data_IF_842796883938
#
_entry.id   IF_842796883938
#
_cell.length_a   1.000
_cell.length_b   1.000
_cell.length_c   1.000
_cell.angle_alpha   90.00
_cell.angle_beta   90.00
_cell.angle_gamma   90.00
#
_symmetry.space_group_name_H-M   'P 1'
#
loop_
_entity.id
_entity.type
_entity.pdbx_description
1 polymer ?
#
# COMPACT_ATOMS: atom_id res chain seq x y z
N UNK A 1 2.15 -14.79 61.96
CA UNK A 1 1.54 -15.06 61.32
C UNK A 1 1.04 -15.78 60.98
N UNK A 2 0.06 -14.45 60.95
CA UNK A 2 -1.88 -14.82 60.41
C UNK A 2 -2.06 -14.70 58.69
N UNK A 3 -2.25 -16.24 58.54
CA UNK A 3 -2.90 -16.09 56.78
C UNK A 3 -3.61 -15.40 56.71
N UNK A 4 -3.76 -14.32 56.57
CA UNK A 4 -4.86 -13.34 55.71
C UNK A 4 -5.29 -13.71 54.32
N UNK A 5 -6.39 -14.47 54.07
CA UNK A 5 -6.55 -14.76 53.18
C UNK A 5 -6.99 -14.32 52.08
N UNK A 6 -6.44 -14.53 50.90
CA UNK A 6 -7.16 -13.79 49.96
C UNK A 6 -7.66 -13.13 49.70
N UNK A 7 -7.83 -11.64 49.57
CA UNK A 7 -9.37 -10.76 49.26
C UNK A 7 -10.10 -11.75 48.57
N UNK A 8 -11.14 -11.87 48.52
CA UNK A 8 -12.20 -12.08 47.40
C UNK A 8 -12.02 -11.39 46.52
N UNK A 9 -11.84 -11.44 45.19
CA UNK A 9 -11.48 -10.74 44.05
C UNK A 9 -13.02 -10.23 44.11
N UNK A 10 -13.31 -8.35 44.11
CA UNK A 10 -14.48 -8.21 44.44
C UNK A 10 -15.18 -8.13 43.22
N UNK A 11 -16.45 -8.16 42.67
CA UNK A 11 -17.31 -8.12 41.67
C UNK A 11 -16.83 -7.11 40.27
N UNK A 12 -16.33 -6.01 41.55
CA UNK A 12 -15.55 -4.88 40.66
C UNK A 12 -14.45 -5.19 39.73
N UNK A 13 -13.48 -6.25 40.78
CA UNK A 13 -12.37 -6.55 40.22
C UNK A 13 -12.22 -7.09 38.82
N UNK A 14 -12.99 -8.22 39.51
CA UNK A 14 -13.21 -9.51 37.83
C UNK A 14 -13.86 -8.75 36.58
N UNK A 15 -14.21 -7.59 37.06
CA UNK A 15 -15.37 -6.45 35.75
C UNK A 15 -14.14 -6.19 34.92
N UNK A 16 -13.32 -5.40 35.81
CA UNK A 16 -11.99 -4.90 35.20
C UNK A 16 -11.05 -5.83 34.24
N UNK A 17 -10.51 -7.08 35.22
CA UNK A 17 -10.20 -8.05 34.43
C UNK A 17 -10.64 -8.58 33.50
N UNK A 18 -11.78 -8.53 33.39
CA UNK A 18 -12.92 -9.31 32.15
C UNK A 18 -12.50 -8.43 30.97
N UNK A 19 -12.63 -6.99 31.27
CA UNK A 19 -12.46 -6.12 30.17
C UNK A 19 -11.00 -6.12 29.96
N UNK A 20 -9.90 -6.16 30.64
CA UNK A 20 -8.63 -6.15 29.95
C UNK A 20 -8.32 -7.26 29.39
N UNK A 21 -8.93 -8.88 29.25
CA UNK A 21 -8.84 -9.49 29.01
C UNK A 21 -9.42 -9.54 27.40
N UNK A 22 -10.61 -9.01 27.40
CA UNK A 22 -11.35 -9.15 26.14
C UNK A 22 -10.17 -8.11 24.95
N UNK A 23 -9.46 -6.69 25.55
CA UNK A 23 -9.05 -6.23 25.17
C UNK A 23 -7.94 -6.53 24.64
N UNK A 24 -7.24 -7.55 25.26
CA UNK A 24 -5.92 -8.41 24.90
C UNK A 24 -6.46 -9.30 24.01
N UNK A 25 -7.38 -9.80 23.89
CA UNK A 25 -8.08 -11.05 23.01
C UNK A 25 -8.05 -10.73 21.78
N UNK A 26 -8.96 -9.24 21.81
CA UNK A 26 -9.21 -8.80 20.44
C UNK A 26 -8.14 -7.87 20.42
N UNK A 27 -6.98 -7.38 20.53
CA UNK A 27 -5.75 -7.41 19.88
C UNK A 27 -4.94 -8.40 19.37
N UNK A 28 -5.20 -9.72 20.09
CA UNK A 28 -4.12 -10.72 19.26
C UNK A 28 -4.77 -11.21 18.29
N UNK A 29 -6.47 -11.56 17.90
CA UNK A 29 -7.19 -11.59 17.10
C UNK A 29 -7.07 -10.96 15.53
N UNK A 30 -7.05 -9.38 15.76
CA UNK A 30 -6.82 -8.40 14.95
C UNK A 30 -5.09 -8.78 14.20
N UNK A 31 -4.21 -8.88 15.17
CA UNK A 31 -2.97 -9.06 14.54
C UNK A 31 -3.02 -10.28 13.84
N UNK A 32 -3.70 -12.06 14.19
CA UNK A 32 -3.73 -12.68 13.56
C UNK A 32 -4.47 -12.62 11.99
N UNK A 33 -5.40 -11.88 12.24
CA UNK A 33 -6.40 -12.02 10.67
C UNK A 33 -5.02 -11.11 9.75
N UNK A 34 -4.86 -9.91 10.46
CA UNK A 34 -3.46 -8.55 9.78
C UNK A 34 -2.11 -10.15 9.10
N UNK A 35 -2.24 -11.24 9.79
CA UNK A 35 -0.99 -11.97 8.71
C UNK A 35 -1.59 -12.66 8.33
N UNK A 36 -2.77 -13.40 8.54
CA UNK A 36 -3.94 -14.49 7.55
C UNK A 36 -4.00 -12.90 6.22
N UNK A 37 -4.04 -12.41 6.42
CA UNK A 37 -4.45 -10.76 5.19
C UNK A 37 -3.35 -10.70 4.16
N UNK A 38 -2.25 -11.33 4.59
CA UNK A 38 -0.78 -11.23 3.76
C UNK A 38 -0.25 -9.99 4.15
N UNK A 39 -0.54 -9.18 5.26
CA UNK A 39 0.03 -8.04 6.02
C UNK A 39 -0.27 -6.58 4.93
N UNK A 40 -1.31 -6.79 4.09
CA UNK A 40 -1.61 -5.86 3.21
C UNK A 40 -2.22 -4.27 4.22
N UNK A 41 -2.98 -4.97 5.62
CA UNK A 41 -3.92 -4.32 6.05
C UNK A 41 -3.36 -3.07 7.59
N UNK A 42 -2.32 -2.04 7.22
CA UNK A 42 -1.99 -1.20 8.42
C UNK A 42 -2.64 -0.81 9.62
N UNK A 43 -4.17 -0.87 9.00
CA UNK A 43 -5.13 -0.62 9.66
C UNK A 43 -5.14 -1.26 10.70
N UNK A 44 -5.45 -2.76 10.66
CA UNK A 44 -5.52 -3.74 11.57
C UNK A 44 -4.31 -3.67 12.63
N UNK A 45 -3.01 -3.86 11.79
CA UNK A 45 -1.95 -3.97 12.97
C UNK A 45 -2.34 -2.74 13.72
N UNK A 46 -2.23 -1.39 13.46
CA UNK A 46 -2.10 -0.54 14.71
C UNK A 46 -3.03 -0.23 15.33
N UNK A 47 -4.54 -0.80 14.66
CA UNK A 47 -5.67 -0.97 15.74
C UNK A 47 -5.57 -2.57 16.80
N UNK A 48 -4.51 -3.55 16.33
CA UNK A 48 -4.52 -4.17 17.37
C UNK A 48 -3.49 -4.13 18.12
N UNK A 49 -2.47 -2.99 17.83
CA UNK A 49 -1.28 -2.40 18.70
C UNK A 49 -2.02 -1.67 19.77
N UNK A 50 -2.97 -1.13 19.68
CA UNK A 50 -3.99 -0.02 19.88
C UNK A 50 -4.55 -0.84 21.17
N UNK A 51 -5.17 -1.97 20.75
CA UNK A 51 -5.43 -2.69 22.03
C UNK A 51 -4.99 -3.56 22.73
N UNK A 52 -3.64 -4.22 22.39
CA UNK A 52 -3.23 -4.66 23.46
C UNK A 52 -2.46 -3.33 24.21
N UNK A 53 -1.95 -2.18 23.89
CA UNK A 53 -1.73 -1.66 25.00
C UNK A 53 -2.65 -0.53 25.65
N UNK A 54 -3.84 -0.75 25.05
CA UNK A 54 -4.50 -0.59 26.39
C UNK A 54 -5.03 -1.62 27.04
N UNK A 55 -5.29 -3.16 26.94
CA UNK A 55 -5.14 -4.22 27.99
C UNK A 55 -4.01 -4.03 28.56
N UNK A 56 -2.52 -3.61 28.65
CA UNK A 56 -1.76 -3.39 29.49
C UNK A 56 -1.40 -2.06 30.47
N UNK A 57 -2.41 -1.06 30.04
CA UNK A 57 -2.98 -0.14 30.55
C UNK A 57 -4.34 -0.70 31.87
N UNK A 58 -5.01 -1.02 31.30
CA UNK A 58 -5.90 -2.04 32.32
C UNK A 58 -5.31 -2.62 33.50
N UNK A 59 -4.74 -3.71 33.22
CA UNK A 59 -3.45 -4.42 33.72
C UNK A 59 -2.38 -3.72 35.13
N UNK A 60 -2.01 -2.63 34.27
CA UNK A 60 -1.08 -2.05 35.26
C UNK A 60 -2.18 -1.25 36.16
N UNK A 61 -3.01 -1.21 36.36
CA UNK A 61 -3.61 -0.58 37.78
C UNK A 61 -3.83 -2.01 38.74
N UNK A 62 -3.39 -3.13 38.46
CA UNK A 62 -3.83 -4.24 39.56
C UNK A 62 -2.24 -4.49 39.56
N UNK A 63 -1.22 -4.43 39.12
CA UNK A 63 0.40 -5.00 39.46
C UNK A 63 0.90 -3.96 39.66
N UNK A 64 0.23 -2.73 40.40
CA UNK A 64 1.33 -1.59 40.65
C UNK A 64 0.29 -0.70 41.51
N UNK A 65 -0.31 -0.31 42.61
CA UNK A 65 -1.14 0.01 43.16
C UNK A 65 -0.17 1.69 43.70
N UNK A 66 0.89 1.48 43.82
CA UNK A 66 1.89 2.70 43.96
C UNK A 66 2.79 3.15 42.24
N UNK A 67 2.18 2.72 41.40
CA UNK A 67 2.58 3.46 39.60
C UNK A 67 1.60 4.40 39.58
N UNK A 68 2.19 5.32 39.53
CA UNK A 68 1.32 6.86 39.64
C UNK A 68 0.50 7.27 38.62
N UNK A 69 -0.66 7.47 38.12
CA UNK A 69 -1.32 7.61 37.15
C UNK A 69 -0.61 7.68 35.99
N UNK A 70 0.49 8.65 35.71
CA UNK A 70 1.01 9.05 34.57
C UNK A 70 1.61 7.53 33.65
N UNK A 71 1.75 6.34 33.92
CA UNK A 71 2.27 5.34 33.47
C UNK A 71 0.99 4.62 32.55
N UNK A 72 0.05 4.59 33.65
CA UNK A 72 -1.60 4.30 32.62
C UNK A 72 -2.09 5.16 31.80
N UNK A 73 -1.99 6.50 32.07
CA UNK A 73 -1.90 7.71 30.68
C UNK A 73 -1.25 7.12 29.59
N UNK A 74 0.16 7.26 30.05
CA UNK A 74 1.00 6.82 28.44
C UNK A 74 0.87 6.10 28.33
N UNK A 75 0.62 4.61 28.17
CA UNK A 75 -0.26 3.50 28.03
C UNK A 75 -1.37 3.76 27.26
N UNK A 76 -2.27 4.45 27.16
CA UNK A 76 -3.50 5.22 26.45
C UNK A 76 -3.25 5.95 25.57
N UNK A 77 -2.52 7.13 25.70
CA UNK A 77 -2.46 8.01 25.02
C UNK A 77 -0.98 7.22 23.31
N UNK A 78 -0.41 6.04 23.96
CA UNK A 78 -0.21 5.07 22.94
C UNK A 78 -0.92 4.20 22.36
N UNK A 79 -1.68 3.77 23.18
CA UNK A 79 -2.66 2.85 22.40
C UNK A 79 -3.89 3.97 21.40
N UNK A 80 -4.58 5.02 21.70
CA UNK A 80 -5.25 6.17 21.29
C UNK A 80 -4.68 6.85 19.46
N UNK A 81 -3.21 6.84 20.12
CA UNK A 81 -1.93 7.49 18.88
C UNK A 81 -1.93 6.47 17.92
N UNK A 82 -2.18 5.11 18.18
CA UNK A 82 -1.65 3.99 17.10
C UNK A 82 -3.31 3.50 16.32
N UNK A 83 -4.67 4.48 17.01
CA UNK A 83 -5.98 3.81 16.67
C UNK A 83 -6.25 5.41 15.84
N UNK A 84 -5.48 6.43 16.06
CA UNK A 84 -5.19 7.74 15.94
C UNK A 84 -4.89 7.28 14.20
N UNK A 85 -3.47 6.89 14.04
CA UNK A 85 -2.92 6.70 12.69
C UNK A 85 -3.68 5.71 11.97
N UNK A 86 -3.95 4.63 12.64
CA UNK A 86 -4.97 3.58 11.61
C UNK A 86 -6.00 4.56 10.71
N UNK A 87 -6.73 4.59 11.94
CA UNK A 87 -7.82 5.69 11.36
C UNK A 87 -7.31 6.87 10.34
N UNK A 88 -6.21 7.35 10.50
CA UNK A 88 -5.18 8.82 9.77
C UNK A 88 -5.28 8.28 8.00
N UNK A 89 -4.56 6.96 8.52
CA UNK A 89 -3.75 6.16 7.19
C UNK A 89 -5.35 6.21 6.15
N UNK A 90 -6.33 5.69 6.64
CA UNK A 90 -7.64 5.25 6.12
C UNK A 90 -8.49 6.45 5.32
N UNK A 91 -7.96 7.28 5.48
CA UNK A 91 -8.55 8.69 5.32
C UNK A 91 -7.66 9.43 4.04
N UNK A 92 -6.54 9.58 4.22
CA UNK A 92 -4.98 10.11 3.54
C UNK A 92 -5.32 9.25 2.11
N UNK A 93 -6.32 8.45 1.45
CA UNK A 93 -6.26 7.96 0.28
C UNK A 93 -7.16 9.04 -0.75
N UNK A 94 -8.24 9.04 0.06
CA UNK A 94 -9.51 10.11 -0.74
C UNK A 94 -10.04 11.39 -0.03
N UNK A 95 -9.45 11.82 0.57
CA UNK A 95 -9.44 13.33 1.55
C UNK A 95 -8.16 14.10 0.96
N UNK A 96 -8.52 15.72 0.67
CA UNK A 96 -7.64 16.25 0.44
C UNK A 96 -6.53 16.62 1.85
N UNK A 97 -5.64 16.50 1.79
CA UNK A 97 -4.38 16.74 2.93
C UNK A 97 -4.94 17.15 4.40
N UNK A 98 -6.04 18.52 4.44
CA UNK A 98 -6.32 19.53 4.97
C UNK A 98 -7.36 18.38 6.75
N UNK A 99 -7.85 17.27 5.86
CA UNK A 99 -8.51 16.55 6.99
C UNK A 99 -7.44 15.83 7.75
N UNK A 100 -6.17 15.35 7.16
CA UNK A 100 -5.20 14.23 7.85
C UNK A 100 -4.41 15.26 8.84
N UNK A 101 -4.54 16.74 7.94
CA UNK A 101 -3.71 17.88 9.37
C UNK A 101 -4.36 18.11 10.21
N UNK A 102 -5.92 18.40 10.33
CA UNK A 102 -6.86 18.55 11.48
C UNK A 102 -6.63 17.51 12.26
N UNK A 103 -6.77 16.55 12.15
CA UNK A 103 -6.70 15.11 13.20
C UNK A 103 -5.17 15.07 13.39
N UNK A 104 -4.19 15.43 12.87
CA UNK A 104 -2.48 15.64 13.32
C UNK A 104 -2.53 16.61 14.61
N UNK A 105 -3.23 17.87 13.79
CA UNK A 105 -3.16 18.90 14.91
C UNK A 105 -4.05 18.14 15.92
N UNK A 106 -5.04 18.22 16.22
CA UNK A 106 -5.97 17.83 17.37
C UNK A 106 -5.05 16.41 18.19
N UNK A 107 -4.67 15.43 17.69
CA UNK A 107 -3.74 14.72 18.63
C UNK A 107 -2.00 15.31 18.46
N UNK A 108 -1.37 16.21 18.13
CA UNK A 108 -0.29 17.48 18.67
C UNK A 108 -0.94 18.12 20.46
N UNK A 109 -1.98 18.81 20.18
CA UNK A 109 -2.46 19.91 20.79
C UNK A 109 -3.41 18.56 21.82
N UNK A 110 -3.58 17.80 21.94
CA UNK A 110 -4.01 16.82 23.34
C UNK A 110 -2.40 16.40 23.93
N UNK A 111 -1.00 15.92 23.19
CA UNK A 111 -0.45 15.13 23.41
C UNK A 111 0.67 16.62 24.44
N UNK A 112 0.39 17.67 23.51
CA UNK A 112 1.13 19.03 24.02
C UNK A 112 0.47 19.03 25.58
N UNK A 113 -0.91 19.28 25.46
CA UNK A 113 -1.72 18.94 27.08
C UNK A 113 -1.22 18.13 28.20
N UNK A 114 -1.36 16.64 27.95
CA UNK A 114 -0.68 16.06 28.45
C UNK A 114 0.52 15.92 28.95
N UNK A 115 1.34 16.27 28.14
CA UNK A 115 3.10 16.88 28.63
C UNK A 115 2.94 17.94 29.24
N UNK A 116 2.45 19.01 29.11
CA UNK A 116 2.13 20.03 29.94
C UNK A 116 1.46 19.63 31.06
N UNK A 117 0.65 18.88 31.70
CA UNK A 117 -0.16 18.43 32.62
C UNK A 117 1.26 17.43 33.65
N UNK A 118 2.06 16.31 32.88
CA UNK A 118 2.85 15.68 33.19
C UNK A 118 4.12 16.31 34.12
N UNK A 119 4.46 17.87 33.29
CA UNK A 119 5.18 18.73 34.19
C UNK A 119 4.73 19.24 35.21
N UNK A 120 3.73 18.93 35.43
CA UNK A 120 2.89 19.70 36.41
C UNK A 120 2.67 21.34 36.25
N UNK A 121 2.48 21.82 35.33
CA UNK A 121 2.18 23.41 34.62
C UNK A 121 0.79 23.30 34.81
N UNK A 122 -0.02 22.48 34.20
CA UNK A 122 -1.31 22.42 34.04
C UNK A 122 -2.41 21.85 34.90
N UNK A 123 -3.17 22.30 35.62
CA UNK A 123 -4.48 22.06 36.42
C UNK A 123 -4.74 20.39 36.48
N UNK A 124 -4.64 19.48 37.06
CA UNK A 124 -5.11 18.15 37.41
C UNK A 124 -6.29 17.98 36.43
N UNK A 125 -7.76 18.68 36.34
CA UNK A 125 -8.47 18.30 35.58
C UNK A 125 -8.27 18.84 34.31
N UNK A 126 -7.86 19.26 33.77
CA UNK A 126 -7.29 19.16 32.31
C UNK A 126 -6.28 18.29 32.05
N UNK A 127 -5.36 17.85 32.54
CA UNK A 127 -4.52 16.68 32.12
C UNK A 127 -5.85 15.10 32.17
N UNK A 128 -6.62 15.19 32.77
CA UNK A 128 -7.73 13.91 33.36
C UNK A 128 -8.49 13.61 32.06
N UNK A 129 -9.31 15.48 31.71
CA UNK A 129 -10.07 15.19 30.80
C UNK A 129 -9.49 15.38 29.08
N UNK A 130 -8.45 15.73 28.67
CA UNK A 130 -7.51 15.59 27.51
C UNK A 130 -7.55 13.87 26.97
N UNK A 131 -7.71 12.64 27.17
CA UNK A 131 -7.83 11.57 26.83
C UNK A 131 -8.66 11.41 26.74
N UNK A 132 -10.42 11.53 27.15
CA UNK A 132 -11.48 11.30 27.30
C UNK A 132 -12.16 12.46 25.93
N UNK A 133 -11.45 13.56 25.79
CA UNK A 133 -11.94 14.29 24.82
C UNK A 133 -11.14 13.88 23.23
N UNK A 134 -9.91 13.37 23.33
CA UNK A 134 -9.53 12.76 22.30
C UNK A 134 -10.32 11.03 22.18
N UNK A 135 -10.44 10.32 22.90
CA UNK A 135 -11.35 9.23 21.92
C UNK A 135 -12.81 10.15 21.43
N UNK A 136 -13.16 10.57 22.13
CA UNK A 136 -14.32 11.36 21.42
C UNK A 136 -14.36 11.68 20.17
N UNK A 137 -13.42 12.29 20.22
CA UNK A 137 -13.43 13.53 18.99
C UNK A 137 -12.42 12.51 17.55
N UNK A 138 -11.70 11.79 18.41
CA UNK A 138 -11.26 10.60 16.76
C UNK A 138 -11.94 9.45 16.97
N UNK A 139 -13.22 9.35 17.31
CA UNK A 139 -13.67 8.05 17.49
C UNK A 139 -15.08 8.72 16.43
N UNK A 140 -15.75 10.26 17.06
CA UNK A 140 -16.69 10.71 16.45
C UNK A 140 -16.07 11.40 14.61
N UNK A 141 -14.90 11.78 14.90
CA UNK A 141 -14.43 12.34 13.36
C UNK A 141 -14.24 10.78 12.71
N UNK A 142 -13.55 9.90 13.00
CA UNK A 142 -13.12 8.81 12.14
C UNK A 142 -14.25 8.08 11.55
N UNK A 143 -15.59 7.97 12.77
CA UNK A 143 -16.67 7.60 12.57
C UNK A 143 -17.37 7.89 11.27
N UNK A 144 -17.31 9.59 11.18
CA UNK A 144 -18.13 10.31 10.06
C UNK A 144 -17.19 10.66 8.64
N UNK A 145 -15.96 9.95 9.12
CA UNK A 145 -15.23 9.82 7.72
C UNK A 145 -15.92 8.71 6.90
N UNK A 146 -15.57 7.24 7.74
CA UNK A 146 -15.65 5.82 7.45
C UNK A 146 -17.77 5.90 6.82
N UNK A 147 -18.33 6.82 7.31
CA UNK A 147 -19.57 6.70 6.64
C UNK A 147 -19.67 7.52 5.37
N UNK A 148 -19.01 8.54 5.42
CA UNK A 148 -18.96 9.20 3.89
C UNK A 148 -17.99 8.42 2.87
N UNK A 149 -16.74 7.87 3.51
CA UNK A 149 -15.92 7.00 2.06
C UNK A 149 -16.54 5.93 1.87
N UNK A 150 -17.07 5.12 2.55
CA UNK A 150 -17.64 3.67 2.36
C UNK A 150 -19.30 3.68 1.95
N UNK A 151 -19.79 4.21 2.26
CA UNK A 151 -20.85 4.39 2.03
C UNK A 151 -22.10 2.95 3.03
N UNK A 152 -21.33 2.29 3.63
CA UNK A 152 -21.40 0.54 4.25
C UNK A 152 -20.34 1.23 5.19
N UNK A 153 -21.58 0.94 6.61
CA UNK A 153 -20.77 0.49 7.60
C UNK A 153 -21.26 -0.77 8.63
N UNK A 154 -20.20 -1.66 8.74
CA UNK A 154 -20.75 -2.29 10.03
C UNK A 154 -21.55 -1.85 10.81
N UNK A 155 -23.02 -1.91 10.71
CA UNK A 155 -23.75 -1.33 12.18
C UNK A 155 -23.47 -1.60 13.86
N UNK A 156 -22.36 -3.17 13.89
CA UNK A 156 -21.87 -3.44 14.94
C UNK A 156 -20.77 -2.44 15.22
N UNK A 157 -19.97 -1.79 14.31
CA UNK A 157 -18.71 -1.11 14.54
C UNK A 157 -19.15 0.06 14.87
N UNK A 158 -20.27 1.01 14.67
CA UNK A 158 -21.38 2.51 15.19
C UNK A 158 -21.47 2.47 16.40
N UNK A 159 -22.35 0.66 16.57
CA UNK A 159 -22.66 0.50 18.31
C UNK A 159 -21.75 0.31 19.28
N UNK A 160 -21.10 -0.59 18.61
CA UNK A 160 -19.84 -0.71 20.09
C UNK A 160 -19.34 0.53 20.12
N UNK A 161 -18.80 1.31 19.17
CA UNK A 161 -18.19 2.53 19.44
C UNK A 161 -18.58 3.87 20.19
N UNK A 162 -20.28 3.88 19.86
CA UNK A 162 -20.98 4.99 20.41
C UNK A 162 -21.46 3.89 22.10
N UNK A 163 -21.43 2.88 22.65
CA UNK A 163 -20.83 2.32 23.71
C UNK A 163 -19.39 2.70 24.54
N UNK A 164 -18.37 2.91 23.74
CA UNK A 164 -17.16 3.54 24.24
C UNK A 164 -17.42 4.93 24.33
N UNK A 165 -18.01 5.37 23.86
CA UNK A 165 -18.06 6.59 23.94
C UNK A 165 -18.75 7.38 25.38
N UNK A 166 -19.89 6.62 25.28
CA UNK A 166 -21.07 6.57 26.23
C UNK A 166 -20.44 6.17 27.55
N UNK A 167 -19.72 4.99 27.26
CA UNK A 167 -19.47 4.43 28.48
C UNK A 167 -17.98 5.64 29.59
N UNK A 168 -17.35 6.15 28.89
CA UNK A 168 -16.04 7.24 28.77
C UNK A 168 -16.67 8.50 29.67
N UNK A 169 -17.79 9.03 28.88
CA UNK A 169 -18.93 10.00 29.84
C UNK A 169 -19.41 9.55 31.00
N UNK A 170 -19.82 8.67 31.19
CA UNK A 170 -20.39 8.41 32.29
C UNK A 170 -19.33 7.65 33.05
N UNK A 171 -17.96 7.24 33.22
CA UNK A 171 -16.68 7.07 33.66
C UNK A 171 -16.36 9.17 34.42
N UNK A 172 -15.83 9.78 33.14
CA UNK A 172 -16.02 10.91 33.81
C UNK A 172 -16.42 11.56 34.27
N UNK A 173 -18.22 11.95 34.28
CA UNK A 173 -18.86 12.50 35.32
C UNK A 173 -19.49 11.46 36.84
N UNK A 174 -18.40 10.47 36.75
CA UNK A 174 -18.87 9.27 38.06
C UNK A 174 -20.17 9.26 38.16
N UNK A 175 -21.22 9.21 36.99
CA UNK A 175 -22.09 8.41 36.73
C UNK A 175 -22.84 7.10 37.00
N UNK A 176 -21.63 5.91 37.11
CA UNK A 176 -22.22 4.96 37.17
C UNK A 176 -20.85 4.04 37.49
N UNK A 177 -21.28 2.45 37.91
CA UNK A 177 -20.59 2.31 39.03
C UNK A 177 -19.24 1.23 38.14
N UNK A 178 -18.02 1.27 38.51
CA UNK A 178 -16.87 0.94 37.63
C UNK A 178 -17.61 -0.59 36.89
N UNK A 179 -18.03 -1.62 37.75
CA UNK A 179 -18.66 -2.89 37.09
C UNK A 179 -19.41 -2.56 35.94
N UNK A 180 -20.68 -2.05 36.21
CA UNK A 180 -21.46 -1.30 34.50
C UNK A 180 -20.07 -0.85 33.54
N UNK A 181 -19.38 -0.08 34.08
CA UNK A 181 -18.72 0.82 32.92
C UNK A 181 -17.80 -0.43 32.58
N UNK A 182 -17.03 -1.34 32.94
CA UNK A 182 -16.32 -2.37 32.99
C UNK A 182 -17.04 -3.04 31.78
N UNK A 183 -18.26 -4.00 32.14
CA UNK A 183 -19.30 -4.53 31.49
C UNK A 183 -19.37 -4.20 30.06
N UNK A 184 -19.97 -2.82 30.04
CA UNK A 184 -20.31 -2.01 28.58
C UNK A 184 -18.80 -1.83 28.65
N UNK A 185 -17.76 -1.51 28.50
CA UNK A 185 -16.77 -1.25 27.90
C UNK A 185 -16.31 -2.46 26.77
N UNK A 186 -16.03 -3.61 28.16
CA UNK A 186 -16.39 -4.95 27.18
C UNK A 186 -16.81 -5.54 25.69
N UNK A 187 -18.63 -5.17 26.34
CA UNK A 187 -19.26 -5.16 25.19
C UNK A 187 -19.36 -4.58 23.97
N UNK A 188 -18.90 -3.54 24.17
CA UNK A 188 -18.80 -2.31 23.12
C UNK A 188 -17.46 -2.78 22.30
N UNK A 189 -16.59 -3.57 23.00
CA UNK A 189 -15.04 -3.92 22.22
C UNK A 189 -15.19 -5.13 21.57
N UNK A 190 -16.38 -6.09 22.31
CA UNK A 190 -16.70 -6.69 21.44
C UNK A 190 -17.78 -6.51 20.16
N UNK A 191 -18.67 -5.52 20.13
CA UNK A 191 -19.15 -5.27 19.07
C UNK A 191 -18.17 -4.63 17.97
N UNK A 192 -17.22 -3.65 18.55
CA UNK A 192 -16.29 -3.14 17.90
C UNK A 192 -15.99 -4.08 16.83
N UNK A 193 -15.01 -5.04 17.54
CA UNK A 193 -13.99 -5.85 16.72
C UNK A 193 -14.71 -6.55 16.07
N UNK A 194 -16.07 -7.24 16.28
CA UNK A 194 -17.29 -7.89 15.16
C UNK A 194 -17.08 -7.12 13.95
N UNK A 195 -16.98 -5.83 14.28
CA UNK A 195 -17.14 -4.80 12.44
C UNK A 195 -16.26 -4.81 12.12
N UNK A 196 -15.04 -4.37 13.01
CA UNK A 196 -13.63 -4.63 12.18
C UNK A 196 -13.22 -5.96 11.55
N UNK A 197 -13.45 -6.65 11.86
CA UNK A 197 -13.53 -8.31 11.21
C UNK A 197 -13.59 -8.54 9.97
N UNK A 198 -15.16 -7.57 9.63
CA UNK A 198 -15.82 -8.16 8.53
C UNK A 198 -15.11 -7.50 7.10
N UNK A 199 -14.86 -8.94 6.08
CA UNK A 199 -14.42 -9.17 5.04
C UNK A 199 -14.62 -7.70 4.35
N UNK A 200 -15.10 -6.69 4.22
CA UNK A 200 -15.81 -5.78 3.59
C UNK A 200 -15.06 -4.31 3.81
N UNK A 201 -14.64 -4.76 5.43
CA UNK A 201 -13.56 -3.73 5.66
C UNK A 201 -11.99 -3.95 5.49
N UNK A 202 -11.66 -5.67 5.05
CA UNK A 202 -10.12 -5.34 4.61
C UNK A 202 -10.20 -5.00 3.56
N UNK A 203 -11.01 -4.29 2.41
CA UNK A 203 -10.90 -4.26 1.19
C UNK A 203 -10.35 -2.29 1.37
N UNK A 204 -10.57 -2.05 2.35
CA UNK A 204 -10.19 -0.46 2.93
C UNK A 204 -8.48 -0.43 3.03
N UNK A 205 -8.48 -1.62 4.00
CA UNK A 205 -6.83 -2.16 4.20
C UNK A 205 -6.24 -2.16 2.73
N UNK A 206 -6.63 -2.67 1.88
CA UNK A 206 -6.05 -2.90 0.38
C UNK A 206 -5.65 -1.63 -0.70
N UNK A 207 -6.66 -0.81 -0.63
CA UNK A 207 -6.38 0.68 -1.49
C UNK A 207 -5.56 1.62 -0.14
N UNK A 208 -5.58 1.26 1.17
CA UNK A 208 -3.90 1.94 2.19
C UNK A 208 -2.86 1.41 1.68
N UNK A 209 -3.07 0.11 1.19
CA UNK A 209 -1.26 -0.78 0.74
C UNK A 209 -0.90 -0.21 -0.50
N UNK A 210 -1.94 0.10 -1.17
CA UNK A 210 -1.82 0.67 -2.57
C UNK A 210 -1.18 2.44 -2.47
N UNK A 211 -1.64 2.98 -1.18
CA UNK A 211 -1.00 4.57 -1.39
C UNK A 211 0.04 5.10 -1.00
N UNK A 212 0.40 3.68 0.29
CA UNK A 212 1.65 3.85 1.06
C UNK A 212 2.45 3.05 0.12
N UNK A 213 2.45 2.17 -0.83
CA UNK A 213 3.13 2.00 -2.01
C UNK A 213 3.38 3.36 -3.18
N UNK A 214 2.54 4.16 -3.16
CA UNK A 214 2.62 4.97 -3.82
C UNK A 214 3.60 6.28 -3.58
N UNK A 215 3.16 6.26 -2.22
CA UNK A 215 4.01 7.36 -1.34
C UNK A 215 5.48 7.21 -1.10
N UNK A 216 5.64 5.51 -1.30
CA UNK A 216 7.34 5.24 -1.35
C UNK A 216 8.08 5.50 -2.86
N UNK A 217 7.16 5.82 -3.66
CA UNK A 217 7.69 5.14 -4.80
C UNK A 217 7.28 6.45 -5.82
N UNK A 218 8.06 7.77 -5.55
CA UNK A 218 8.01 9.42 -6.16
C UNK A 218 8.83 8.52 -7.47
N UNK A 219 8.15 7.63 -8.32
CA UNK A 219 8.41 7.83 -9.63
C UNK A 219 8.83 9.31 -10.30
N UNK A 220 10.07 9.84 -10.49
CA UNK A 220 10.76 10.69 -11.47
C UNK A 220 9.62 10.49 -12.28
N UNK A 221 8.67 11.70 -12.65
CA UNK A 221 7.96 12.41 -13.64
C UNK A 221 7.93 11.41 -14.78
N UNK A 222 7.72 10.37 -15.57
CA UNK A 222 6.93 10.27 -16.52
C UNK A 222 5.38 10.14 -16.62
N UNK A 223 5.07 11.32 -17.85
CA UNK A 223 3.05 11.26 -17.26
C UNK A 223 2.69 10.50 -18.08
N UNK A 224 3.37 9.58 -18.81
CA UNK A 224 2.91 8.52 -19.79
C UNK A 224 3.24 7.16 -19.73
N UNK A 225 2.66 6.11 -19.59
CA UNK A 225 2.34 4.54 -18.98
C UNK A 225 2.99 4.09 -20.35
N UNK A 226 2.68 4.79 -21.94
CA UNK A 226 3.11 4.45 -23.54
C UNK A 226 3.70 5.68 -24.07
N UNK A 227 4.75 5.39 -24.50
CA UNK A 227 5.40 6.48 -25.60
C UNK A 227 5.93 5.54 -26.65
N UNK A 228 5.59 6.71 -27.27
CA UNK A 228 5.97 6.03 -28.99
C UNK A 228 7.67 6.97 -29.89
N UNK A 229 8.36 5.84 -29.64
CA UNK A 229 9.84 6.85 -30.07
C UNK A 229 9.39 6.71 -31.52
N UNK A 230 9.55 8.11 -32.02
CA UNK A 230 9.78 8.32 -33.25
C UNK A 230 10.94 8.31 -34.00
N UNK A 231 11.46 7.49 -34.90
CA UNK A 231 12.36 7.40 -35.37
C UNK A 231 12.01 8.18 -37.13
N UNK A 232 12.93 9.03 -37.07
CA UNK A 232 13.17 10.04 -38.60
C UNK A 232 14.08 10.19 -39.09
N UNK A 233 14.47 9.76 -39.96
CA UNK A 233 15.99 9.90 -40.75
C UNK A 233 17.36 9.86 -39.41
N UNK A 234 17.06 9.08 -38.60
CA UNK A 234 17.57 8.46 -37.52
C UNK A 234 18.75 7.07 -38.22
N UNK A 235 20.03 7.53 -37.69
CA UNK A 235 20.76 6.54 -37.79
C UNK A 235 20.92 5.62 -36.28
N UNK A 236 21.29 4.18 -36.95
CA UNK A 236 21.56 3.23 -35.69
C UNK A 236 22.12 3.27 -34.68
N UNK A 237 23.40 4.21 -34.93
CA UNK A 237 24.15 4.45 -33.80
C UNK A 237 23.41 5.55 -32.94
N UNK A 238 22.72 6.36 -33.51
CA UNK A 238 22.23 6.98 -32.73
C UNK A 238 20.65 6.66 -31.63
N UNK A 239 20.34 5.38 -32.32
CA UNK A 239 19.16 4.71 -31.74
C UNK A 239 19.59 3.92 -30.39
N UNK A 240 20.84 3.44 -30.66
CA UNK A 240 21.85 2.36 -29.70
C UNK A 240 22.26 3.40 -28.59
N UNK A 241 22.88 4.48 -29.15
CA UNK A 241 23.25 6.01 -27.69
C UNK A 241 22.09 6.01 -27.05
N UNK A 242 21.39 6.29 -27.88
CA UNK A 242 19.71 6.43 -27.00
C UNK A 242 19.36 5.43 -25.94
N UNK A 243 18.89 4.47 -26.47
CA UNK A 243 18.76 3.10 -25.68
C UNK A 243 20.23 2.65 -24.21
N UNK A 244 21.02 3.33 -24.64
CA UNK A 244 22.47 3.10 -23.69
C UNK A 244 22.30 4.09 -22.86
N UNK A 245 21.91 5.25 -22.97
CA UNK A 245 21.50 6.07 -21.98
C UNK A 245 20.60 6.47 -21.40
N UNK A 246 19.32 5.64 -21.93
CA UNK A 246 18.07 6.00 -21.18
C UNK A 246 18.21 4.50 -20.29
N UNK A 247 18.99 4.08 -20.17
CA UNK A 247 19.03 2.15 -19.45
C UNK A 247 19.83 2.70 -18.04
N UNK A 248 21.21 3.86 -18.66
CA UNK A 248 22.07 3.75 -17.75
C UNK A 248 21.22 4.94 -17.03
N UNK A 249 20.51 6.20 -17.47
CA UNK A 249 19.93 6.67 -16.46
C UNK A 249 18.11 5.76 -15.53
N UNK A 250 18.22 4.94 -16.33
CA UNK A 250 16.75 4.12 -15.17
C UNK A 250 18.09 3.05 -14.30
N UNK A 251 19.01 2.69 -14.67
CA UNK A 251 20.02 2.00 -13.75
C UNK A 251 20.18 2.89 -12.41
N UNK A 252 20.28 4.37 -12.72
CA UNK A 252 20.94 5.25 -11.33
C UNK A 252 19.48 5.44 -10.93
N UNK A 253 18.33 5.36 -11.09
CA UNK A 253 17.04 6.11 -10.54
C UNK A 253 16.39 3.94 -9.70
N UNK A 254 17.22 2.97 -10.01
CA UNK A 254 17.10 2.04 -9.45
C UNK A 254 16.01 1.43 -10.54
N UNK A 255 15.34 1.48 -11.65
CA UNK A 255 14.33 0.90 -12.42
C UNK A 255 15.02 0.19 -13.90
N UNK A 256 14.28 -1.33 -13.36
CA UNK A 256 14.67 -2.19 -14.14
C UNK A 256 14.26 -2.03 -15.49
N UNK A 257 14.94 -2.57 -16.70
CA UNK A 257 15.03 -1.94 -17.87
C UNK A 257 14.71 -3.26 -18.38
N UNK A 258 13.68 -3.79 -19.48
CA UNK A 258 13.03 -4.87 -20.43
C UNK A 258 13.31 -4.42 -21.56
N UNK A 259 14.48 -4.88 -22.14
CA UNK A 259 14.63 -4.90 -23.74
C UNK A 259 14.68 -6.07 -24.74
N UNK A 260 13.04 -5.75 -24.73
CA UNK A 260 12.88 -6.71 -26.21
C UNK A 260 13.13 -6.44 -27.39
N UNK A 261 13.55 -7.31 -28.04
CA UNK A 261 14.75 -6.84 -29.58
C UNK A 261 13.89 -8.16 -30.28
N UNK A 262 13.21 -7.50 -31.58
CA UNK A 262 12.99 -8.52 -32.51
C UNK A 262 14.45 -9.16 -33.31
N UNK A 263 14.19 -10.28 -33.98
CA UNK A 263 15.13 -10.62 -35.15
C UNK A 263 16.29 -10.52 -35.26
N UNK A 264 17.00 -9.75 -33.35
CA UNK A 264 18.31 -9.62 -33.19
C UNK A 264 18.27 -8.37 -34.17
N UNK A 265 17.72 -7.56 -34.51
CA UNK A 265 17.82 -5.98 -35.03
C UNK A 265 19.20 -4.84 -34.34
N UNK A 266 19.01 -5.59 -33.19
CA UNK A 266 20.77 -5.63 -32.57
C UNK A 266 21.03 -6.38 -32.58
N UNK A 267 22.43 -6.59 -32.94
CA UNK A 267 23.19 -7.65 -32.71
C UNK A 267 24.11 -8.55 -31.31
N UNK A 268 23.77 -9.23 -30.51
CA UNK A 268 24.49 -10.12 -29.30
C UNK A 268 26.00 -8.83 -29.02
N UNK A 269 26.41 -8.88 -29.98
CA UNK A 269 27.88 -8.28 -30.00
C UNK A 269 27.50 -6.62 -29.87
N UNK A 270 26.85 -5.76 -30.87
CA UNK A 270 26.85 -4.69 -30.54
C UNK A 270 25.84 -4.34 -28.92
N UNK A 271 24.87 -5.34 -28.19
CA UNK A 271 24.75 -5.14 -26.91
C UNK A 271 25.89 -5.65 -25.97
N UNK A 272 26.47 -6.32 -26.23
CA UNK A 272 28.11 -6.37 -25.34
C UNK A 272 28.92 -5.36 -25.10
N UNK A 273 28.97 -4.65 -26.45
CA UNK A 273 29.32 -3.53 -26.51
C UNK A 273 29.06 -1.99 -25.44
N UNK A 274 28.14 -1.88 -25.29
CA UNK A 274 26.95 -1.43 -25.17
C UNK A 274 26.89 -1.72 -23.12
N UNK A 275 27.79 -3.01 -23.24
CA UNK A 275 27.65 -2.91 -21.68
C UNK A 275 26.23 -3.38 -21.26
N UNK A 276 25.25 -4.20 -22.02
CA UNK A 276 23.52 -4.19 -21.65
C UNK A 276 23.55 -5.89 -20.80
N UNK A 277 24.43 -6.48 -21.58
CA UNK A 277 24.73 -7.79 -21.07
C UNK A 277 24.95 -7.87 -19.45
N UNK A 278 25.94 -6.93 -19.22
CA UNK A 278 26.60 -7.30 -17.79
C UNK A 278 25.91 -6.28 -16.76
N UNK A 279 25.03 -5.89 -16.63
CA UNK A 279 24.18 -4.55 -16.31
C UNK A 279 22.95 -5.70 -15.84
N UNK A 280 22.72 -5.77 -13.91
CA UNK A 280 21.74 -6.29 -13.80
C UNK A 280 20.08 -5.69 -14.09
N UNK A 281 20.15 -4.57 -13.80
CA UNK A 281 19.17 -3.45 -13.98
C UNK A 281 18.80 -4.08 -15.18
N UNK A 282 19.07 -4.27 -16.09
CA UNK A 282 18.80 -4.59 -17.79
C UNK A 282 18.44 -6.16 -17.82
N UNK A 283 17.26 -6.35 -18.32
CA UNK A 283 16.74 -7.82 -19.07
C UNK A 283 16.57 -7.93 -20.57
N UNK A 284 17.43 -8.77 -21.06
CA UNK A 284 17.17 -9.10 -22.38
C UNK A 284 15.99 -9.76 -23.23
N UNK A 285 15.23 -9.65 -24.01
CA UNK A 285 14.26 -10.43 -24.47
C UNK A 285 14.75 -10.49 -25.61
N UNK A 286 15.00 -11.73 -26.48
CA UNK A 286 15.28 -11.74 -28.08
C UNK A 286 13.93 -12.53 -28.86
N UNK A 287 13.18 -12.04 -29.32
CA UNK A 287 12.30 -12.70 -30.31
C UNK A 287 12.58 -13.01 -31.66
N UNK A 288 12.44 -14.45 -31.46
CA UNK A 288 12.75 -15.07 -32.75
C UNK A 288 11.77 -16.07 -32.94
N UNK A 289 11.65 -16.58 -34.95
CA UNK A 289 10.76 -17.09 -35.35
C UNK A 289 10.47 -18.53 -34.94
N UNK A 290 11.98 -19.36 -34.66
CA UNK A 290 12.24 -20.68 -34.53
C UNK A 290 12.85 -21.18 -33.08
N UNK A 291 12.06 -20.51 -31.88
CA UNK A 291 12.31 -20.64 -30.55
C UNK A 291 11.95 -22.27 -30.23
N UNK A 292 12.90 -23.02 -30.24
CA UNK A 292 12.92 -24.37 -29.82
C UNK A 292 12.25 -24.41 -28.02
N UNK A 293 12.89 -23.27 -26.98
CA UNK A 293 12.34 -23.92 -25.57
C UNK A 293 12.02 -22.18 -25.28
N UNK A 294 10.75 -22.08 -25.07
CA UNK A 294 10.42 -20.48 -24.43
C UNK A 294 10.64 -20.22 -23.10
N UNK A 295 11.95 -19.49 -22.59
CA UNK A 295 11.85 -19.03 -21.26
C UNK A 295 10.72 -18.84 -20.30
N UNK A 296 9.16 -17.93 -21.03
CA UNK A 296 7.83 -17.08 -20.46
C UNK A 296 7.43 -18.59 -19.65
N UNK A 297 7.29 -19.72 -19.90
CA UNK A 297 6.65 -20.90 -19.64
C UNK A 297 6.41 -21.49 -17.95
N UNK A 298 7.03 -20.65 -17.41
CA UNK A 298 7.06 -20.79 -16.16
C UNK A 298 6.34 -20.13 -15.05
N UNK A 299 5.34 -20.41 -14.20
CA UNK A 299 4.62 -19.28 -13.26
C UNK A 299 5.26 -18.76 -12.67
N UNK A 300 6.58 -18.94 -12.58
CA UNK A 300 7.29 -18.17 -11.45
C UNK A 300 8.46 -17.09 -12.36
N UNK A 301 8.01 -15.74 -12.43
CA UNK A 301 9.01 -15.04 -13.38
C UNK A 301 10.15 -14.45 -13.03
N UNK A 302 11.08 -15.77 -12.43
CA UNK A 302 12.57 -16.27 -12.46
C UNK A 302 13.62 -16.12 -13.41
N UNK A 303 13.14 -16.27 -14.92
CA UNK A 303 13.80 -15.23 -15.73
C UNK A 303 14.13 -14.44 -16.08
N UNK A 304 13.42 -13.12 -15.12
CA UNK A 304 13.93 -11.79 -14.90
C UNK A 304 15.11 -11.54 -14.40
N UNK A 305 15.08 -12.55 -13.46
CA UNK A 305 16.25 -11.77 -12.20
C UNK A 305 17.13 -13.22 -11.99
N UNK A 306 17.36 -13.90 -12.73
CA UNK A 306 18.34 -15.38 -12.91
C UNK A 306 19.10 -15.27 -14.18
N UNK A 307 18.80 -15.34 -15.47
CA UNK A 307 18.97 -15.04 -16.87
C UNK A 307 19.37 -13.46 -17.08
N UNK A 308 20.59 -13.40 -17.93
CA UNK A 308 21.15 -12.33 -18.51
C UNK A 308 20.31 -12.32 -19.81
N UNK A 309 19.87 -12.98 -20.29
CA UNK A 309 18.87 -12.75 -21.38
C UNK A 309 18.04 -13.97 -21.72
N UNK A 310 16.71 -13.97 -22.33
CA UNK A 310 15.63 -15.10 -22.11
C UNK A 310 15.34 -14.96 -23.72
N UNK A 311 14.51 -16.07 -24.24
CA UNK A 311 13.93 -16.18 -26.00
C UNK A 311 12.39 -16.47 -25.55
N UNK A 312 11.74 -15.73 -26.92
CA UNK A 312 10.67 -15.91 -26.90
C UNK A 312 10.12 -16.15 -28.53
N UNK A 313 9.06 -16.79 -28.86
CA UNK A 313 8.95 -17.22 -30.34
C UNK A 313 8.07 -15.86 -30.38
N UNK A 314 8.44 -15.51 -31.53
CA UNK A 314 7.45 -14.93 -32.90
C UNK A 314 6.01 -14.79 -32.64
N UNK A 315 5.61 -14.47 -31.58
CA UNK A 315 3.92 -14.55 -31.99
C UNK A 315 3.59 -13.55 -30.60
N UNK A 316 2.29 -13.14 -31.72
CA UNK A 316 1.24 -12.28 -30.01
C UNK A 316 0.88 -12.51 -29.07
N UNK A 317 0.14 -14.15 -28.72
CA UNK A 317 0.59 -14.67 -27.85
C UNK A 317 1.88 -14.58 -26.38
N UNK A 318 3.03 -15.29 -27.02
CA UNK A 318 4.11 -14.87 -26.58
C UNK A 318 4.56 -13.50 -25.97
N UNK A 319 4.54 -12.88 -26.78
CA UNK A 319 4.68 -11.10 -26.47
C UNK A 319 3.58 -10.74 -25.37
N UNK A 320 2.28 -11.24 -25.61
CA UNK A 320 1.42 -10.91 -24.85
C UNK A 320 1.84 -11.65 -23.12
N UNK A 321 2.16 -12.59 -23.28
CA UNK A 321 2.28 -12.92 -21.92
C UNK A 321 3.15 -12.55 -21.11
N UNK A 322 4.75 -12.43 -21.80
CA UNK A 322 5.80 -11.28 -21.52
C UNK A 322 5.47 -10.10 -20.78
N UNK A 323 4.81 -9.70 -21.39
CA UNK A 323 4.02 -8.47 -20.92
C UNK A 323 3.31 -8.63 -19.87
N UNK A 324 2.55 -9.73 -19.54
CA UNK A 324 0.97 -9.94 -17.97
C UNK A 324 2.45 -10.40 -17.25
N UNK A 325 3.50 -10.84 -17.63
CA UNK A 325 4.49 -11.89 -16.67
C UNK A 325 5.70 -10.53 -15.76
N UNK A 326 5.90 -9.69 -17.08
CA UNK A 326 6.61 -7.91 -16.25
C UNK A 326 5.79 -7.64 -15.33
N UNK A 327 4.64 -7.09 -15.82
CA UNK A 327 3.26 -6.52 -14.86
C UNK A 327 3.34 -7.21 -13.48
N UNK A 328 3.24 -8.19 -13.40
CA UNK A 328 3.28 -9.41 -12.57
C UNK A 328 4.46 -8.67 -11.62
N UNK A 329 5.72 -9.19 -12.76
CA UNK A 329 6.88 -9.38 -11.74
C UNK A 329 6.82 -8.10 -11.29
N UNK A 330 6.76 -6.46 -11.73
CA UNK A 330 7.09 -5.14 -11.09
C UNK A 330 5.55 -5.19 -10.04
N UNK A 331 4.77 -5.80 -9.88
CA UNK A 331 3.89 -6.10 -8.84
C UNK A 331 4.35 -6.44 -7.46
N UNK A 332 4.53 -7.85 -7.94
CA UNK A 332 4.73 -8.57 -6.63
C UNK A 332 6.25 -7.99 -6.22
N UNK A 333 7.50 -7.80 -7.18
CA UNK A 333 8.64 -7.45 -6.19
C UNK A 333 8.84 -5.64 -6.11
N UNK A 334 7.38 -5.18 -6.30
CA UNK A 334 7.66 -3.79 -6.34
C UNK A 334 8.97 -2.75 -6.99
N UNK A 335 9.55 -3.41 -7.79
CA UNK A 335 10.18 -2.54 -8.63
C UNK A 335 9.90 -1.96 -9.80
N UNK A 336 9.83 -0.87 -10.14
CA UNK A 336 9.31 -0.23 -11.58
C UNK A 336 10.03 -0.56 -12.44
N UNK A 337 9.74 -0.99 -13.63
CA UNK A 337 10.14 -1.04 -14.70
C UNK A 337 9.70 -0.48 -16.25
N UNK A 338 10.40 -0.61 -16.96
CA UNK A 338 10.77 -0.07 -18.25
C UNK A 338 11.04 -0.88 -19.54
N UNK A 339 10.08 -0.99 -20.41
CA UNK A 339 10.08 -2.20 -21.66
C UNK A 339 10.39 -1.34 -22.92
N UNK A 340 11.40 -1.35 -23.65
CA UNK A 340 12.01 -0.90 -24.93
C UNK A 340 11.67 -1.92 -25.83
N UNK A 341 10.52 -2.09 -26.69
CA UNK A 341 10.23 -2.64 -27.54
C UNK A 341 11.00 -1.99 -28.98
N UNK A 342 11.86 -2.54 -29.88
CA UNK A 342 12.99 -2.45 -30.71
C UNK A 342 12.79 -3.52 -31.90
N UNK A 343 12.10 -3.00 -32.75
CA UNK A 343 10.74 -2.73 -33.14
C UNK A 343 9.45 -2.99 -33.43
N UNK A 344 8.69 -1.61 -33.03
CA UNK A 344 7.40 -1.97 -33.41
C UNK A 344 6.88 -2.13 -34.83
N UNK A 345 7.86 -1.59 -35.33
CA UNK A 345 7.35 -1.32 -36.84
C UNK A 345 7.74 -2.38 -37.34
N UNK A 346 8.79 -3.22 -36.86
CA UNK A 346 8.92 -4.93 -37.20
C UNK A 346 7.71 -5.69 -36.89
N UNK A 347 7.14 -5.78 -36.01
CA UNK A 347 5.98 -6.41 -35.22
C UNK A 347 4.90 -6.16 -35.98
N UNK A 348 4.56 -5.15 -36.89
CA UNK A 348 3.43 -4.47 -37.73
C UNK A 348 3.44 -4.77 -38.69
N UNK A 349 4.71 -5.22 -39.23
CA UNK A 349 5.19 -5.96 -40.69
C UNK A 349 4.87 -7.44 -40.58
N UNK A 350 5.44 -8.24 -39.25
CA UNK A 350 5.34 -10.01 -39.57
C UNK A 350 3.80 -9.68 -39.05
N UNK A 351 3.08 -9.17 -38.05
CA UNK A 351 2.00 -9.25 -37.57
C UNK A 351 0.30 -8.51 -37.83
N UNK A 352 0.84 -7.55 -38.85
CA UNK A 352 -0.21 -6.80 -39.33
C UNK A 352 -0.79 -6.25 -38.26
N UNK A 353 -0.88 -4.31 -38.31
CA UNK A 353 -1.29 -3.09 -37.22
C UNK A 353 -2.40 -3.75 -36.26
N UNK A 354 -3.46 -4.13 -37.25
CA UNK A 354 -4.57 -4.99 -36.20
C UNK A 354 -4.47 -5.36 -35.39
N UNK A 355 -4.01 -6.57 -35.09
CA UNK A 355 -3.22 -7.51 -34.33
C UNK A 355 -2.55 -6.81 -33.16
N UNK A 356 -1.68 -6.12 -33.64
CA UNK A 356 -0.47 -5.45 -32.93
C UNK A 356 -1.69 -4.10 -32.20
N UNK A 357 -2.06 -3.49 -32.62
CA UNK A 357 -2.67 -2.82 -31.84
C UNK A 357 -3.67 -3.23 -30.74
N UNK A 358 -4.79 -4.34 -31.24
CA UNK A 358 -5.39 -5.28 -30.43
C UNK A 358 -4.48 -5.65 -29.17
N UNK A 359 -3.55 -6.10 -29.62
CA UNK A 359 -2.68 -6.54 -28.26
C UNK A 359 -2.32 -5.59 -27.07
N UNK A 360 -1.62 -4.24 -27.80
CA UNK A 360 -1.73 -2.94 -27.31
C UNK A 360 -2.63 -2.83 -26.38
N UNK A 361 -3.34 -2.35 -26.82
CA UNK A 361 -4.97 -1.96 -26.33
C UNK A 361 -5.66 -2.60 -25.38
N UNK A 362 -5.38 -3.99 -25.30
CA UNK A 362 -5.73 -4.93 -24.08
C UNK A 362 -5.32 -4.81 -23.04
N UNK A 363 -3.48 -4.93 -23.43
CA UNK A 363 -2.74 -4.69 -22.24
C UNK A 363 -2.79 -3.62 -21.53
N UNK A 364 -3.27 -2.70 -21.94
CA UNK A 364 -2.70 -0.96 -21.79
C UNK A 364 -3.47 -0.67 -19.99
N UNK A 365 -4.73 -1.51 -20.41
CA UNK A 365 -5.17 -1.07 -18.60
C UNK A 365 -4.26 -1.50 -17.54
N UNK A 366 -3.48 -3.09 -17.79
CA UNK A 366 -2.49 -3.39 -17.10
C UNK A 366 -1.36 -2.88 -17.11
N UNK A 367 -1.15 -2.23 -18.01
CA UNK A 367 0.07 -1.13 -17.83
C UNK A 367 0.08 -0.02 -17.18
N UNK A 368 -0.82 0.36 -16.96
CA UNK A 368 -1.52 1.71 -17.09
C UNK A 368 -1.87 1.69 -15.31
N UNK A 369 -2.34 0.42 -14.76
CA UNK A 369 -2.62 0.19 -13.30
C UNK A 369 -1.32 -0.55 -12.55
N UNK A 370 -0.12 -0.53 -13.31
CA UNK A 370 1.38 -0.71 -13.14
C UNK A 370 2.15 0.07 -12.67
N UNK A 371 3.32 -0.12 -12.70
CA UNK A 371 4.62 0.84 -12.24
C UNK A 371 5.54 0.36 -13.43
N UNK A 372 4.60 0.16 -14.57
CA UNK A 372 5.47 -0.47 -16.07
C UNK A 372 5.47 0.76 -17.06
N UNK A 373 6.28 1.01 -17.64
CA UNK A 373 6.20 2.20 -18.76
C UNK A 373 6.41 1.50 -20.14
N UNK A 374 6.01 1.42 -21.32
CA UNK A 374 6.74 0.65 -22.22
C UNK A 374 7.09 1.91 -23.31
N UNK A 375 7.72 1.62 -24.22
CA UNK A 375 8.17 2.55 -25.17
C UNK A 375 8.23 1.66 -26.19
N UNK A 376 8.02 2.14 -27.87
CA UNK A 376 8.11 1.66 -28.75
C UNK A 376 8.78 2.42 -29.95
N UNK A 377 9.54 1.57 -30.20
CA UNK A 377 10.36 1.90 -31.83
C UNK A 377 9.81 2.30 -32.59
N UNK A 378 9.28 3.17 -33.57
CA UNK A 378 8.76 3.28 -35.03
C UNK A 378 8.71 3.89 -35.97
N UNK A 379 9.46 3.21 -36.84
CA UNK A 379 9.89 4.10 -37.97
C UNK A 379 8.94 4.63 -39.02
N UNK A 380 8.75 5.46 -39.19
CA UNK A 380 7.11 5.65 -40.06
C UNK A 380 8.01 5.48 -41.72
N UNK A 381 9.01 5.77 -41.80
CA UNK A 381 9.66 5.98 -43.54
C UNK A 381 9.19 4.16 -43.88
N UNK A 382 9.25 3.43 -43.04
CA UNK A 382 9.11 1.48 -43.42
C UNK A 382 7.28 1.32 -44.00
N UNK A 383 6.91 2.43 -43.66
CA UNK A 383 5.15 2.10 -43.80
C UNK A 383 4.24 2.99 -44.55
N UNK A 384 4.23 2.42 -45.75
CA UNK A 384 2.89 3.14 -47.27
C UNK A 384 2.24 4.15 -46.53
N UNK A 385 1.17 3.26 -45.56
CA UNK A 385 0.48 3.63 -44.97
C UNK A 385 0.45 4.76 -43.97
N UNK A 386 -0.12 5.95 -43.83
CA UNK A 386 0.15 6.65 -42.89
C UNK A 386 -0.66 6.68 -41.97
N UNK A 387 -1.75 6.39 -42.15
CA UNK A 387 -2.68 6.24 -41.13
C UNK A 387 -2.06 5.46 -39.92
N UNK A 388 -1.45 4.17 -40.45
CA UNK A 388 -0.73 3.28 -39.16
C UNK A 388 -0.39 4.18 -38.05
N UNK A 389 0.61 5.21 -38.28
CA UNK A 389 1.49 6.54 -37.61
C UNK A 389 0.30 6.79 -36.72
N UNK A 390 -0.52 7.23 -37.34
CA UNK A 390 -1.52 8.45 -36.45
C UNK A 390 -2.51 7.89 -35.53
N UNK A 391 -2.33 6.11 -35.78
CA UNK A 391 -3.08 5.36 -35.09
C UNK A 391 -2.49 4.55 -34.06
N UNK A 392 -0.77 4.81 -34.08
CA UNK A 392 -0.39 4.42 -32.88
C UNK A 392 0.19 5.32 -32.04
N UNK A 393 0.52 6.59 -32.48
CA UNK A 393 0.33 8.10 -31.79
C UNK A 393 -0.88 8.80 -31.27
N UNK A 394 -1.78 8.21 -31.31
CA UNK A 394 -3.16 8.16 -30.74
C UNK A 394 -3.13 7.43 -29.39
N UNK A 395 -2.62 5.98 -29.71
CA UNK A 395 -2.46 5.35 -28.97
C UNK A 395 -1.40 5.39 -27.66
N UNK A 396 -0.21 6.21 -28.30
CA UNK A 396 0.24 6.63 -27.29
C UNK A 396 0.01 7.79 -25.99
N UNK A 397 0.76 7.86 -24.97
CA UNK A 397 0.10 8.97 -24.16
C UNK A 397 1.40 10.42 -24.44
N UNK A 398 2.73 9.82 -24.97
CA UNK A 398 3.24 10.47 -25.27
C UNK A 398 4.08 10.20 -26.32
N UNK A 399 4.77 11.45 -27.41
CA UNK A 399 5.79 10.86 -28.60
C UNK A 399 6.78 11.66 -28.33
N UNK A 400 7.93 10.78 -28.60
CA UNK A 400 9.21 11.06 -28.68
C UNK A 400 9.81 11.25 -29.80
N UNK A 401 10.47 12.11 -30.27
CA UNK A 401 11.21 12.19 -31.74
C UNK A 401 12.12 11.92 -31.48
N UNK A 402 13.00 11.36 -32.16
CA UNK A 402 14.90 10.96 -32.04
C UNK A 402 15.76 11.18 -33.15
#
# INVERSE_FOLDING_TARGET
>A
MSLQVLPFLSSSILAIIFDGYVALAGGIYLLHRYRGWGRKSYFHLLLSLGFILYSLGIFSRFWFPSFTSYQFFTLIYLALFSWATGFLFMVVGRFKISLAVVFSLIFLASLALYLLYFLGILNSVLGVLTPYLMVALLATGGMILLIRIHHFLPTSLLTGWSMLVASNILEFFNLASVEFLSMTSATAKILFLYGAANPMFAMVGVEMSKLLRTGLNVSLITRSHVSLVKCVNTSHLRELSWIKQFTTDNSKAGIKTILVILYDIISPSELKEMRMLEDKSVHVVRVLPEAEKEDVTSEEYSFLDEKDFSIIRDDLASLGLLLSSIVNYSRDKLIPCNIVIYSLSWLIHTHGWRSVYTLLTRKMPDIKNSQVHVYMFFYPEVHEDKTILSTFEKLAEEVIVI
#
